data_IF_806816286270
#
_entry.id   IF_806816286270
#
_cell.length_a   1.000
_cell.length_b   1.000
_cell.length_c   1.000
_cell.angle_alpha   90.00
_cell.angle_beta   90.00
_cell.angle_gamma   90.00
#
_symmetry.space_group_name_H-M   'P 1'
#
loop_
_entity.id
_entity.type
_entity.pdbx_description
1 polymer ?
#
# COMPACT_ATOMS: atom_id res chain seq x y z
N UNK A 1 18.13 -79.21 31.86
CA UNK A 1 18.04 -78.74 30.74
C UNK A 1 16.78 -78.04 30.68
N UNK A 2 16.79 -76.49 30.69
CA UNK A 2 16.01 -75.28 30.56
C UNK A 2 15.77 -75.13 29.55
N UNK A 3 14.62 -75.30 28.76
CA UNK A 3 14.16 -74.83 27.41
C UNK A 3 13.66 -73.53 27.52
N UNK A 4 14.62 -72.45 26.95
CA UNK A 4 13.95 -71.04 27.39
C UNK A 4 12.62 -71.20 25.76
N UNK A 5 11.31 -70.46 26.13
CA UNK A 5 10.28 -70.63 25.43
C UNK A 5 10.69 -68.80 25.21
N UNK A 6 11.36 -68.02 23.82
CA UNK A 6 11.27 -67.42 23.61
C UNK A 6 10.21 -67.18 22.53
N UNK A 7 9.41 -65.73 23.05
CA UNK A 7 8.33 -65.81 22.07
C UNK A 7 8.80 -64.83 20.76
N UNK A 8 8.09 -65.17 19.58
CA UNK A 8 7.79 -64.40 18.68
C UNK A 8 6.68 -63.80 18.82
N UNK A 9 7.01 -62.36 18.86
CA UNK A 9 5.76 -61.16 18.94
C UNK A 9 6.11 -60.77 16.95
N UNK A 10 4.93 -61.35 16.35
CA UNK A 10 5.02 -60.70 14.78
C UNK A 10 4.21 -59.52 15.37
N UNK A 11 5.48 -58.73 14.35
CA UNK A 11 5.38 -57.19 14.60
C UNK A 11 4.19 -56.97 13.41
N UNK A 12 3.41 -56.46 13.56
CA UNK A 12 2.14 -56.13 12.86
C UNK A 12 2.37 -54.55 12.65
N UNK A 13 2.47 -54.56 11.12
CA UNK A 13 2.80 -53.18 10.78
C UNK A 13 1.98 -52.40 11.26
N UNK A 14 2.13 -51.26 11.17
CA UNK A 14 0.94 -49.99 11.53
C UNK A 14 -0.01 -50.43 10.27
N UNK A 15 -1.76 -50.51 10.73
CA UNK A 15 -2.23 -50.22 9.42
C UNK A 15 -2.94 -49.17 9.39
N UNK A 16 -2.67 -48.38 7.86
CA UNK A 16 -3.23 -46.90 8.25
C UNK A 16 -4.02 -47.22 8.23
N UNK A 17 -4.90 -46.06 8.73
CA UNK A 17 -6.67 -46.03 8.24
C UNK A 17 -6.44 -45.53 6.67
N UNK A 18 -7.50 -46.41 6.19
CA UNK A 18 -7.97 -45.48 4.62
C UNK A 18 -8.78 -44.16 4.60
N UNK A 19 -9.26 -43.22 6.34
CA UNK A 19 -8.84 -42.10 6.32
C UNK A 19 -7.94 -41.18 6.48
N UNK A 20 -6.84 -41.30 6.95
CA UNK A 20 -5.51 -40.99 6.70
C UNK A 20 -4.98 -41.17 5.68
N UNK A 21 -5.27 -41.95 4.86
CA UNK A 21 -4.84 -41.95 3.09
C UNK A 21 -5.61 -41.07 2.88
N UNK A 22 -6.98 -40.99 2.34
CA UNK A 22 -7.72 -39.85 2.49
C UNK A 22 -7.12 -38.21 2.25
N UNK A 23 -7.27 -38.15 3.31
CA UNK A 23 -6.25 -36.85 4.21
C UNK A 23 -5.20 -36.41 3.66
N UNK A 24 -4.47 -37.43 3.78
CA UNK A 24 -3.54 -36.79 2.93
C UNK A 24 -3.08 -36.55 1.57
N UNK A 25 -3.81 -37.68 0.97
CA UNK A 25 -3.78 -37.36 -0.52
C UNK A 25 -4.84 -35.80 -0.72
N UNK A 26 -6.04 -35.69 -0.20
CA UNK A 26 -6.47 -34.31 -0.61
C UNK A 26 -5.80 -33.04 0.33
N UNK A 27 -4.58 -33.38 1.31
CA UNK A 27 -4.60 -32.28 1.99
C UNK A 27 -2.70 -32.71 1.73
N UNK A 28 -1.86 -32.31 0.76
CA UNK A 28 -0.68 -33.31 1.02
C UNK A 28 0.44 -32.75 1.67
N UNK A 29 0.88 -31.01 1.89
CA UNK A 29 1.16 -30.38 2.97
C UNK A 29 0.64 -30.11 3.90
N UNK A 30 -0.04 -31.25 4.99
CA UNK A 30 -1.07 -31.23 5.97
C UNK A 30 -0.22 -32.54 6.18
N UNK A 31 0.22 -32.68 7.28
CA UNK A 31 1.02 -33.66 8.08
C UNK A 31 -0.21 -34.09 9.43
N UNK A 32 -0.48 -34.93 9.70
CA UNK A 32 -1.76 -35.19 11.19
C UNK A 32 -0.71 -35.50 11.97
N UNK A 33 -1.02 -35.33 13.21
CA UNK A 33 -0.20 -36.02 14.33
C UNK A 33 -0.69 -37.24 14.70
N UNK A 34 -2.16 -36.83 15.44
CA UNK A 34 -2.51 -38.22 16.08
C UNK A 34 -3.87 -38.22 15.51
N UNK A 35 -4.43 -39.07 16.02
CA UNK A 35 -5.95 -39.67 15.40
C UNK A 35 -6.93 -38.33 15.82
N UNK A 36 -6.93 -37.64 16.75
CA UNK A 36 -8.18 -36.50 17.22
C UNK A 36 -7.82 -35.83 16.43
N UNK A 37 -6.07 -35.00 15.87
CA UNK A 37 -6.32 -33.64 14.65
C UNK A 37 -7.00 -34.06 13.43
N UNK A 38 -6.77 -35.71 13.18
CA UNK A 38 -7.08 -36.41 12.01
C UNK A 38 -8.42 -36.23 11.90
N UNK A 39 -9.29 -36.62 12.98
CA UNK A 39 -10.69 -36.23 12.69
C UNK A 39 -11.56 -35.04 12.83
N UNK A 40 -10.86 -34.06 13.62
CA UNK A 40 -10.82 -32.85 13.53
C UNK A 40 -11.18 -32.08 12.04
N UNK A 41 -9.75 -32.37 11.45
CA UNK A 41 -9.65 -31.76 9.96
C UNK A 41 -10.30 -32.35 9.01
N UNK A 42 -11.42 -33.75 9.15
CA UNK A 42 -12.09 -34.39 8.45
C UNK A 42 -13.50 -33.75 8.75
N UNK A 43 -14.06 -33.80 10.17
CA UNK A 43 -14.70 -32.97 10.60
C UNK A 43 -14.83 -31.49 10.02
N UNK A 44 -13.73 -31.19 9.30
CA UNK A 44 -13.66 -29.54 9.26
C UNK A 44 -14.19 -29.30 7.78
N UNK A 45 -13.47 -30.52 7.38
CA UNK A 45 -13.10 -30.75 5.61
C UNK A 45 -14.94 -31.33 5.32
N UNK A 46 -15.25 -32.06 5.78
CA UNK A 46 -16.54 -32.68 5.59
C UNK A 46 -17.84 -31.31 5.47
N UNK A 47 -17.83 -30.33 6.67
CA UNK A 47 -18.82 -29.41 7.19
C UNK A 47 -18.29 -28.00 6.16
N UNK A 48 -16.89 -27.91 5.61
CA UNK A 48 -16.76 -27.19 4.71
C UNK A 48 -17.60 -28.02 3.37
N UNK A 49 -17.25 -28.78 2.92
CA UNK A 49 -17.49 -29.41 1.23
C UNK A 49 -19.26 -29.49 1.47
N UNK A 50 -20.31 -29.63 2.93
CA UNK A 50 -21.37 -29.68 3.07
C UNK A 50 -21.81 -28.33 2.38
N UNK A 51 -20.91 -27.36 3.15
CA UNK A 51 -21.47 -26.17 3.12
C UNK A 51 -21.61 -25.27 1.19
N UNK A 52 -20.52 -26.01 0.85
CA UNK A 52 -20.17 -25.39 -1.03
C UNK A 52 -21.28 -26.14 -1.14
N UNK A 53 -21.14 -27.42 -1.72
CA UNK A 53 -22.12 -28.24 -1.72
C UNK A 53 -23.54 -27.61 -1.67
N UNK A 54 -24.03 -26.88 -0.48
CA UNK A 54 -25.21 -26.05 -0.61
C UNK A 54 -25.25 -25.01 -1.04
N UNK A 55 -24.13 -24.71 -1.07
CA UNK A 55 -23.87 -23.46 -2.08
C UNK A 55 -23.99 -23.31 -3.38
N UNK A 56 -23.52 -24.53 -4.36
CA UNK A 56 -23.71 -25.12 -5.77
C UNK A 56 -24.95 -24.99 -5.82
N UNK A 57 -25.71 -26.14 -5.27
CA UNK A 57 -26.97 -26.23 -4.99
C UNK A 57 -27.85 -25.21 -5.64
N UNK A 58 -27.81 -24.44 -4.40
CA UNK A 58 -28.10 -22.94 -4.54
C UNK A 58 -28.09 -22.26 -5.71
N UNK A 59 -26.91 -22.16 -6.09
CA UNK A 59 -26.57 -20.94 -7.47
C UNK A 59 -27.20 -22.22 -8.30
N UNK A 60 -27.32 -23.00 -8.61
CA UNK A 60 -27.57 -24.33 -9.44
C UNK A 60 -29.16 -23.98 -9.72
N UNK A 61 -29.71 -23.94 -9.00
CA UNK A 61 -31.45 -23.80 -8.37
C UNK A 61 -31.60 -22.13 -9.02
N UNK A 62 -31.04 -21.30 -8.84
CA UNK A 62 -31.20 -19.87 -9.07
C UNK A 62 -30.96 -20.20 -11.14
N UNK A 63 -29.54 -20.66 -11.35
CA UNK A 63 -29.86 -20.77 -12.97
C UNK A 63 -30.14 -21.51 -13.51
N UNK A 64 -30.80 -22.56 -13.08
CA UNK A 64 -31.98 -23.39 -13.46
C UNK A 64 -33.39 -22.40 -13.65
N UNK A 65 -33.99 -21.85 -12.48
CA UNK A 65 -35.01 -20.72 -12.44
C UNK A 65 -35.29 -20.01 -13.73
N UNK A 66 -33.90 -19.01 -13.63
CA UNK A 66 -33.63 -18.25 -14.70
C UNK A 66 -33.35 -19.00 -16.45
N UNK A 67 -33.16 -19.89 -16.13
CA UNK A 67 -32.88 -20.75 -18.05
C UNK A 67 -34.48 -21.13 -18.27
N UNK A 68 -35.36 -21.70 -17.68
CA UNK A 68 -36.70 -21.90 -17.34
C UNK A 68 -37.26 -20.71 -17.65
N UNK A 69 -37.45 -19.80 -16.96
CA UNK A 69 -38.25 -18.32 -17.79
C UNK A 69 -37.64 -18.02 -18.47
N UNK A 70 -36.27 -18.26 -19.35
CA UNK A 70 -35.66 -17.37 -20.51
C UNK A 70 -34.79 -18.79 -21.18
N UNK A 71 -35.13 -19.43 -21.83
CA UNK A 71 -34.55 -20.55 -22.22
C UNK A 71 -33.28 -20.35 -23.66
N UNK A 72 -33.57 -19.23 -24.06
CA UNK A 72 -32.59 -18.50 -25.23
C UNK A 72 -31.27 -18.34 -24.51
N UNK A 73 -31.22 -17.61 -23.00
CA UNK A 73 -30.04 -17.94 -21.98
C UNK A 73 -29.34 -19.11 -21.68
N UNK A 74 -30.11 -20.33 -22.17
CA UNK A 74 -29.35 -21.17 -21.81
C UNK A 74 -28.64 -21.61 -23.65
N UNK A 75 -28.72 -21.38 -24.48
CA UNK A 75 -28.49 -21.44 -25.94
C UNK A 75 -27.34 -20.75 -26.24
N UNK A 76 -27.36 -19.34 -25.37
CA UNK A 76 -26.24 -18.16 -25.45
C UNK A 76 -25.34 -18.98 -24.87
N UNK A 77 -24.98 -19.29 -23.27
CA UNK A 77 -24.20 -20.16 -22.56
C UNK A 77 -23.70 -21.09 -23.14
N UNK A 78 -24.18 -21.99 -23.90
CA UNK A 78 -24.05 -23.08 -24.59
C UNK A 78 -23.20 -22.88 -25.93
N UNK A 79 -23.75 -21.80 -26.79
CA UNK A 79 -22.81 -21.81 -27.57
C UNK A 79 -21.08 -21.06 -26.72
N UNK A 80 -21.31 -19.74 -26.05
CA UNK A 80 -20.11 -19.31 -25.65
C UNK A 80 -19.25 -20.59 -25.14
N UNK A 81 -19.73 -21.05 -24.12
CA UNK A 81 -18.48 -22.34 -23.86
C UNK A 81 -18.39 -23.06 -24.96
N UNK A 82 -18.78 -23.34 -26.05
CA UNK A 82 -18.47 -23.92 -27.57
C UNK A 82 -17.55 -23.00 -28.12
N UNK A 83 -16.86 -21.87 -27.48
CA UNK A 83 -16.23 -20.91 -28.58
C UNK A 83 -16.67 -19.94 -28.83
N UNK A 84 -17.83 -19.33 -29.38
CA UNK A 84 -18.41 -18.46 -30.05
C UNK A 84 -18.72 -17.54 -29.38
N UNK A 85 -18.44 -16.30 -29.98
CA UNK A 85 -18.22 -14.94 -29.05
C UNK A 85 -19.56 -14.62 -28.73
N UNK A 86 -19.65 -13.96 -27.68
CA UNK A 86 -20.99 -13.83 -26.86
C UNK A 86 -21.85 -12.71 -27.86
N UNK A 87 -20.73 -11.62 -28.67
CA UNK A 87 -22.17 -10.63 -29.20
C UNK A 87 -22.75 -11.75 -31.01
N UNK A 88 -21.93 -12.55 -30.99
CA UNK A 88 -22.91 -13.63 -32.34
C UNK A 88 -23.66 -14.53 -31.54
N UNK A 89 -23.33 -15.35 -30.49
CA UNK A 89 -24.26 -15.89 -29.41
C UNK A 89 -25.29 -15.08 -29.29
N UNK A 90 -25.55 -13.97 -28.84
CA UNK A 90 -26.47 -13.09 -28.70
C UNK A 90 -27.58 -13.04 -29.85
N UNK A 91 -26.98 -12.46 -30.81
CA UNK A 91 -27.21 -12.26 -32.15
C UNK A 91 -28.39 -13.54 -32.97
N UNK A 92 -28.04 -14.45 -32.33
CA UNK A 92 -28.35 -15.52 -33.10
C UNK A 92 -29.68 -15.99 -32.00
N UNK A 93 -30.04 -15.17 -31.17
CA UNK A 93 -31.67 -15.84 -30.39
C UNK A 93 -32.34 -14.28 -30.09
N UNK A 94 -31.32 -13.04 -30.12
CA UNK A 94 -32.14 -12.12 -29.85
C UNK A 94 -31.92 -10.96 -31.10
N UNK A 95 -32.96 -10.40 -31.68
CA UNK A 95 -32.58 -9.24 -32.64
C UNK A 95 -32.29 -8.42 -32.15
N UNK A 96 -31.76 -7.17 -32.95
CA UNK A 96 -30.86 -6.23 -32.18
C UNK A 96 -31.66 -4.88 -31.87
N UNK A 97 -33.12 -5.31 -32.51
CA UNK A 97 -33.93 -4.43 -32.39
C UNK A 97 -34.69 -4.65 -31.13
N UNK A 98 -34.92 -6.21 -29.98
CA UNK A 98 -36.15 -6.22 -29.14
C UNK A 98 -34.78 -6.06 -28.14
N UNK A 99 -33.35 -6.02 -28.23
CA UNK A 99 -32.46 -5.32 -26.70
C UNK A 99 -33.27 -4.26 -26.15
N UNK A 100 -33.48 -3.68 -27.03
CA UNK A 100 -34.14 -1.86 -26.34
C UNK A 100 -35.36 -2.26 -26.31
N UNK A 101 -35.89 -2.12 -24.51
CA UNK A 101 -37.14 -1.73 -24.23
C UNK A 101 -37.79 -0.35 -24.73
N UNK A 102 -39.34 -0.92 -25.19
CA UNK A 102 -39.82 0.31 -26.08
C UNK A 102 -40.43 1.54 -24.68
N UNK A 103 -40.40 2.90 -25.67
CA UNK A 103 -41.12 3.52 -24.08
C UNK A 103 -42.40 3.55 -24.07
N UNK A 104 -42.79 3.61 -22.83
CA UNK A 104 -44.16 2.77 -22.07
C UNK A 104 -44.71 1.79 -21.48
N UNK A 105 -43.15 0.85 -21.67
CA UNK A 105 -43.26 -0.39 -21.34
C UNK A 105 -42.76 -0.25 -19.52
N UNK A 106 -43.34 -1.20 -18.88
CA UNK A 106 -42.86 -1.13 -17.32
C UNK A 106 -41.48 -0.69 -16.82
N UNK A 107 -40.37 -1.69 -17.69
CA UNK A 107 -39.14 -1.61 -17.34
C UNK A 107 -38.53 -0.34 -18.23
N UNK A 108 -38.96 0.73 -18.70
CA UNK A 108 -38.26 0.99 -19.71
C UNK A 108 -37.02 2.52 -19.17
N UNK A 109 -37.77 3.04 -17.81
CA UNK A 109 -36.92 3.58 -17.13
C UNK A 109 -35.76 3.16 -16.45
N UNK A 110 -35.83 1.76 -15.76
CA UNK A 110 -34.98 0.73 -15.53
C UNK A 110 -34.03 0.42 -16.48
N UNK A 111 -34.02 0.25 -17.79
CA UNK A 111 -33.32 0.23 -18.93
C UNK A 111 -32.34 1.40 -19.35
N UNK A 112 -33.33 2.58 -19.31
CA UNK A 112 -32.98 3.79 -19.50
C UNK A 112 -32.15 4.47 -18.63
N UNK A 113 -31.79 3.81 -16.98
CA UNK A 113 -30.72 4.32 -16.26
C UNK A 113 -29.54 3.48 -16.53
N UNK A 114 -30.21 2.30 -16.77
CA UNK A 114 -28.89 1.21 -16.91
C UNK A 114 -27.80 1.42 -18.25
N UNK A 115 -28.59 2.02 -19.46
CA UNK A 115 -28.05 2.73 -20.62
C UNK A 115 -27.45 4.00 -20.29
N UNK A 116 -27.98 4.75 -19.28
CA UNK A 116 -27.05 6.05 -18.77
C UNK A 116 -25.95 5.98 -18.05
N UNK A 117 -25.70 5.01 -16.94
CA UNK A 117 -24.65 4.36 -16.17
C UNK A 117 -23.41 3.95 -17.40
N UNK A 118 -24.02 3.18 -17.94
CA UNK A 118 -23.26 2.08 -18.78
C UNK A 118 -22.18 3.36 -19.59
N UNK A 119 -23.25 4.25 -20.31
CA UNK A 119 -22.61 5.72 -21.46
C UNK A 119 -21.37 6.14 -19.86
N UNK A 120 -21.96 6.26 -18.88
CA UNK A 120 -21.06 7.43 -18.28
C UNK A 120 -20.05 6.86 -17.48
N UNK A 121 -20.06 5.43 -17.20
CA UNK A 121 -19.03 4.57 -16.25
C UNK A 121 -17.95 4.26 -17.93
N UNK A 122 -18.19 4.38 -19.37
CA UNK A 122 -17.16 4.20 -19.94
C UNK A 122 -16.74 5.90 -20.70
N UNK A 123 -17.56 6.47 -20.66
CA UNK A 123 -16.89 7.88 -20.31
C UNK A 123 -15.73 8.36 -19.47
N UNK A 124 -16.13 7.90 -18.07
CA UNK A 124 -15.10 8.28 -16.90
C UNK A 124 -13.84 6.86 -17.17
N UNK A 125 -14.06 5.92 -17.83
CA UNK A 125 -12.98 5.04 -17.44
C UNK A 125 -11.79 5.84 -18.89
N UNK A 126 -12.55 5.94 -19.55
CA UNK A 126 -11.76 6.99 -20.96
C UNK A 126 -11.21 8.23 -20.60
N UNK A 127 -11.88 8.87 -19.59
CA UNK A 127 -11.35 9.97 -19.43
C UNK A 127 -9.96 9.81 -18.65
N UNK A 128 -10.40 8.83 -17.74
CA UNK A 128 -9.10 8.65 -16.80
C UNK A 128 -7.81 7.81 -17.36
N UNK A 129 -8.57 6.93 -18.15
CA UNK A 129 -6.81 6.47 -18.99
C UNK A 129 -6.41 7.97 -19.60
N UNK A 130 -6.88 8.05 -20.59
CA UNK A 130 -6.36 9.21 -21.47
C UNK A 130 -5.41 9.97 -20.38
N UNK A 131 -6.00 11.00 -19.49
CA UNK A 131 -5.72 11.56 -18.32
C UNK A 131 -4.41 11.34 -17.81
N UNK A 132 -4.22 9.79 -17.54
CA UNK A 132 -3.33 8.46 -17.01
C UNK A 132 -1.99 8.81 -18.28
N UNK A 133 -2.82 8.61 -19.39
CA UNK A 133 -1.18 8.56 -20.71
C UNK A 133 -0.91 10.22 -20.32
N UNK A 134 -1.77 11.26 -20.50
CA UNK A 134 -0.98 12.27 -20.86
C UNK A 134 0.03 12.81 -19.36
N UNK A 135 -0.53 12.35 -18.38
CA UNK A 135 0.17 12.02 -17.18
C UNK A 135 1.64 11.48 -17.31
N UNK A 136 1.10 10.04 -17.93
CA UNK A 136 2.56 9.36 -18.05
C UNK A 136 3.86 9.75 -18.95
N UNK A 137 3.21 10.71 -19.78
CA UNK A 137 3.86 11.40 -20.71
C UNK A 137 4.61 12.30 -20.07
N UNK A 138 4.01 13.28 -19.36
CA UNK A 138 4.80 14.53 -18.87
C UNK A 138 5.61 14.05 -17.87
N UNK A 139 5.26 12.89 -16.89
CA UNK A 139 6.45 12.65 -15.64
C UNK A 139 7.52 12.08 -16.47
N UNK A 140 7.14 11.48 -17.64
CA UNK A 140 8.75 11.14 -18.13
C UNK A 140 10.03 12.26 -18.73
N UNK A 141 8.58 13.19 -19.26
CA UNK A 141 9.75 14.78 -19.55
C UNK A 141 10.16 15.34 -18.48
N UNK A 142 9.15 15.15 -17.13
CA UNK A 142 9.92 16.35 -15.97
C UNK A 142 11.03 15.26 -15.23
N UNK A 143 10.89 14.32 -14.84
CA UNK A 143 11.94 12.83 -14.63
C UNK A 143 12.81 13.34 -15.58
N UNK A 144 13.00 13.48 -16.94
CA UNK A 144 14.32 13.56 -17.23
C UNK A 144 14.90 14.61 -17.20
N UNK A 145 14.18 15.76 -16.91
CA UNK A 145 14.25 16.97 -16.86
C UNK A 145 15.24 17.05 -15.39
N UNK A 146 14.60 16.25 -14.11
CA UNK A 146 14.76 16.71 -12.79
C UNK A 146 16.47 16.26 -12.99
N UNK A 147 16.82 14.78 -13.79
CA UNK A 147 17.74 14.44 -13.70
C UNK A 147 19.04 15.00 -14.38
N UNK A 148 18.57 15.62 -15.40
CA UNK A 148 19.40 16.37 -16.05
C UNK A 148 20.08 18.04 -15.28
N UNK A 149 18.95 18.48 -14.73
CA UNK A 149 19.23 19.43 -14.00
C UNK A 149 20.13 19.20 -12.36
N UNK A 150 19.97 18.29 -11.65
CA UNK A 150 20.88 17.43 -10.84
C UNK A 150 21.89 16.75 -11.63
N UNK A 151 22.40 16.54 -12.83
CA UNK A 151 23.62 16.27 -12.99
C UNK A 151 23.79 14.63 -12.97
N UNK A 152 23.17 13.77 -12.49
CA UNK A 152 23.12 12.69 -12.13
C UNK A 152 23.70 11.41 -13.57
N UNK A 153 24.47 10.33 -13.53
CA UNK A 153 24.70 9.92 -14.09
C UNK A 153 24.00 8.34 -14.02
N UNK A 154 23.75 7.93 -15.45
CA UNK A 154 22.91 6.55 -15.87
C UNK A 154 23.02 5.94 -14.64
N UNK A 155 24.02 5.55 -14.05
CA UNK A 155 24.51 4.55 -12.89
C UNK A 155 23.69 4.87 -11.45
N UNK A 156 23.57 6.74 -11.42
CA UNK A 156 23.24 7.54 -10.05
C UNK A 156 21.93 7.18 -10.34
N UNK A 157 20.99 7.77 -11.60
CA UNK A 157 19.83 7.75 -12.16
C UNK A 157 18.69 6.14 -11.32
N UNK A 158 19.25 5.42 -11.79
CA UNK A 158 18.90 3.82 -11.45
C UNK A 158 19.23 3.63 -9.83
N UNK A 159 19.77 4.11 -9.41
CA UNK A 159 20.55 4.19 -7.70
C UNK A 159 18.94 4.87 -7.12
N UNK A 160 18.96 5.77 -7.95
CA UNK A 160 17.37 6.90 -7.09
C UNK A 160 16.46 6.06 -7.48
N UNK A 161 16.05 5.70 -8.74
CA UNK A 161 15.25 5.36 -9.10
C UNK A 161 15.02 3.92 -7.71
N UNK A 162 15.66 2.78 -8.09
CA UNK A 162 15.76 1.89 -7.12
C UNK A 162 15.17 2.40 -5.61
N UNK A 163 15.93 2.94 -5.07
CA UNK A 163 15.84 3.66 -3.57
C UNK A 163 14.68 4.11 -3.77
N UNK A 164 14.23 5.02 -4.84
CA UNK A 164 11.98 5.43 -4.61
C UNK A 164 11.58 4.76 -4.49
N UNK A 165 11.50 3.26 -5.07
CA UNK A 165 10.68 2.40 -5.38
C UNK A 165 10.63 1.36 -4.27
N UNK A 166 11.54 1.18 -3.98
CA UNK A 166 12.15 0.05 -2.82
C UNK A 166 11.64 0.26 -1.17
N UNK A 167 12.09 1.79 -1.14
CA UNK A 167 12.08 2.61 0.44
C UNK A 167 11.04 3.56 0.54
N UNK A 168 9.99 4.03 -0.55
CA UNK A 168 9.04 4.71 -0.62
C UNK A 168 8.10 4.07 -0.93
N UNK A 169 7.66 3.93 -2.36
CA UNK A 169 6.65 3.60 -3.04
C UNK A 169 6.05 2.05 -3.12
N UNK A 170 6.93 1.02 -2.62
CA UNK A 170 6.36 -0.13 -2.43
C UNK A 170 5.92 -0.16 -1.05
N UNK A 171 6.85 -0.04 0.02
CA UNK A 171 5.98 0.44 1.35
C UNK A 171 4.37 1.41 1.00
N UNK A 172 4.07 1.78 0.27
CA UNK A 172 2.91 2.82 0.45
C UNK A 172 1.95 1.96 0.07
N UNK A 173 2.36 1.21 -1.22
CA UNK A 173 1.78 0.27 -1.85
C UNK A 173 1.46 -0.74 -1.22
N UNK A 174 1.61 -1.13 0.06
CA UNK A 174 1.41 -2.01 1.04
C UNK A 174 0.59 -1.01 2.10
N UNK A 175 0.38 0.04 1.65
CA UNK A 175 -0.07 0.55 3.12
C UNK A 175 0.30 0.78 4.36
N UNK A 176 2.16 0.54 4.43
CA UNK A 176 2.76 0.53 5.17
C UNK A 176 3.34 1.74 5.04
N UNK A 177 2.63 3.00 6.14
CA UNK A 177 3.61 4.30 6.53
C UNK A 177 4.38 4.24 7.75
N UNK A 178 5.30 4.36 7.82
CA UNK A 178 6.87 4.03 9.00
C UNK A 178 7.21 5.56 8.80
N UNK A 179 8.21 5.51 10.36
CA UNK A 179 8.57 6.97 11.08
C UNK A 179 9.37 6.97 10.06
N UNK A 180 10.21 5.88 9.05
CA UNK A 180 11.39 6.35 8.64
C UNK A 180 10.99 7.12 7.37
N UNK A 181 10.16 6.52 6.36
CA UNK A 181 9.18 7.28 5.55
C UNK A 181 8.95 8.86 5.89
N UNK A 182 8.23 8.68 6.90
CA UNK A 182 8.12 10.19 7.58
C UNK A 182 9.03 11.22 7.72
N UNK A 183 10.07 10.44 8.17
CA UNK A 183 10.87 11.22 8.28
C UNK A 183 11.87 11.90 7.40
N UNK A 184 12.07 11.11 6.07
CA UNK A 184 12.83 11.36 4.80
C UNK A 184 11.77 12.51 4.21
N UNK A 185 10.34 12.46 4.50
CA UNK A 185 9.53 12.99 3.89
C UNK A 185 9.41 14.63 4.46
N UNK A 186 9.38 14.46 5.58
CA UNK A 186 9.71 15.56 6.71
C UNK A 186 11.56 16.67 6.29
N UNK A 187 12.60 15.65 6.24
CA UNK A 187 13.71 16.29 5.88
C UNK A 187 13.33 17.15 4.62
N UNK A 188 12.77 16.60 3.55
CA UNK A 188 12.56 17.00 2.42
C UNK A 188 11.68 18.42 2.53
N UNK A 189 10.93 18.41 3.36
CA UNK A 189 9.62 19.69 3.02
C UNK A 189 10.53 20.42 4.01
N UNK A 190 11.42 20.74 5.02
CA UNK A 190 12.16 21.71 5.48
C UNK A 190 13.51 22.09 4.99
N UNK A 191 14.49 21.26 4.21
CA UNK A 191 15.15 21.35 3.39
C UNK A 191 15.76 23.05 3.22
N UNK A 192 14.70 23.56 2.51
CA UNK A 192 15.43 25.10 1.86
C UNK A 192 15.21 25.67 3.31
N UNK A 193 14.21 25.57 4.54
CA UNK A 193 14.34 26.33 5.34
C UNK A 193 15.12 26.17 6.25
N UNK A 194 16.12 25.25 6.36
CA UNK A 194 17.35 24.63 6.90
C UNK A 194 18.44 25.26 6.59
N UNK A 195 18.96 25.08 5.44
CA UNK A 195 19.95 25.75 4.51
C UNK A 195 19.91 26.86 4.34
N UNK A 196 18.81 28.04 4.75
CA UNK A 196 18.76 29.48 4.77
C UNK A 196 19.18 29.28 5.98
N UNK A 197 18.73 29.03 7.43
CA UNK A 197 19.10 29.24 8.33
C UNK A 197 20.32 29.11 8.81
N UNK A 198 20.98 27.78 8.10
CA UNK A 198 22.39 27.48 8.61
C UNK A 198 23.28 28.62 7.68
N UNK A 199 23.04 29.04 6.40
CA UNK A 199 23.70 29.83 5.73
C UNK A 199 23.68 30.94 6.79
N UNK A 200 22.84 31.75 7.24
CA UNK A 200 22.78 32.70 8.12
C UNK A 200 23.89 32.52 9.41
N UNK A 201 23.37 31.48 10.42
CA UNK A 201 23.89 31.37 11.51
C UNK A 201 25.77 30.77 10.98
N UNK A 202 26.23 30.59 9.91
CA UNK A 202 27.74 30.50 9.36
C UNK A 202 28.00 32.08 8.88
N UNK A 203 27.37 32.78 8.28
CA UNK A 203 27.64 33.99 8.47
C UNK A 203 28.17 34.63 9.80
N UNK A 204 27.05 34.68 10.44
CA UNK A 204 27.39 34.91 11.81
C UNK A 204 28.42 34.83 12.76
N UNK A 205 28.91 33.35 12.56
CA UNK A 205 30.05 32.45 13.01
C UNK A 205 31.07 33.29 12.62
N UNK A 206 31.28 32.88 11.61
CA UNK A 206 32.40 33.92 10.31
C UNK A 206 32.51 35.33 10.88
N UNK A 207 32.05 36.06 10.84
CA UNK A 207 32.41 37.44 11.29
C UNK A 207 32.46 37.27 12.75
N UNK A 208 31.88 36.61 13.87
CA UNK A 208 32.43 36.85 15.45
C UNK A 208 33.93 36.23 15.20
N UNK A 209 34.27 35.13 14.18
CA UNK A 209 35.76 34.68 14.57
C UNK A 209 36.73 36.13 13.63
N UNK A 210 36.13 36.29 12.59
CA UNK A 210 36.92 37.42 11.64
C UNK A 210 37.56 38.51 12.65
N UNK A 211 36.42 38.78 14.17
CA UNK A 211 36.36 39.85 14.80
C UNK A 211 37.40 39.22 15.95
N UNK A 212 37.69 38.47 16.33
CA UNK A 212 38.35 37.70 17.15
C UNK A 212 39.96 37.49 16.54
N UNK A 213 39.98 36.70 15.90
CA UNK A 213 41.33 37.10 15.13
C UNK A 213 41.85 38.40 15.18
N UNK A 214 41.09 39.86 14.32
CA UNK A 214 41.51 41.04 14.37
C UNK A 214 41.62 41.93 15.77
N UNK A 215 41.48 41.18 16.85
CA UNK A 215 41.12 41.66 18.15
C UNK A 215 42.61 40.56 18.35
N UNK A 216 43.04 39.65 18.48
CA UNK A 216 44.44 38.65 18.54
C UNK A 216 45.35 39.29 17.81
N UNK A 217 45.39 39.65 16.45
CA UNK A 217 46.54 40.50 15.95
C UNK A 217 46.68 41.74 16.65
N UNK A 218 45.44 42.71 16.60
CA UNK A 218 45.73 44.12 17.78
C UNK A 218 46.33 43.99 18.34
N UNK A 219 46.48 42.54 19.44
CA UNK A 219 46.76 42.27 21.06
C UNK A 219 49.12 41.67 20.20
N UNK A 220 48.84 42.15 19.45
CA UNK A 220 50.59 41.15 18.88
C UNK A 220 51.10 42.27 18.53
N UNK A 221 50.57 43.87 18.32
CA UNK A 221 51.57 45.01 18.00
C UNK A 221 52.25 45.58 19.59
N UNK A 222 53.51 45.61 19.75
CA UNK A 222 53.80 45.90 21.26
C UNK A 222 54.44 48.03 21.12
N UNK A 223 53.26 48.57 22.21
CA UNK A 223 54.00 49.22 23.08
C UNK A 223 53.70 50.70 22.69
N UNK A 224 52.88 50.76 22.90
CA UNK A 224 52.17 52.14 24.25
C UNK A 224 50.75 52.06 24.77
N UNK A 225 49.85 52.43 26.39
CA UNK A 225 49.66 52.49 26.67
C UNK A 225 48.52 54.26 26.30
N UNK A 226 47.11 54.22 26.04
CA UNK A 226 46.72 55.32 26.07
C UNK A 226 45.71 55.18 27.35
N UNK A 227 46.01 55.96 28.24
CA UNK A 227 45.96 56.51 29.86
C UNK A 227 44.23 56.51 29.83
N UNK A 228 43.62 56.51 30.81
CA UNK A 228 42.57 56.78 31.53
C UNK A 228 40.94 56.81 31.21
N UNK A 229 40.29 56.07 31.84
CA UNK A 229 38.55 55.97 31.59
C UNK A 229 38.31 55.13 32.30
N UNK A 230 38.14 54.79 33.80
CA UNK A 230 37.57 53.85 34.70
C UNK A 230 36.07 53.64 34.29
N UNK A 231 35.39 52.82 34.22
CA UNK A 231 33.66 52.31 34.47
C UNK A 231 33.73 51.18 35.42
N UNK A 232 33.12 51.06 36.18
CA UNK A 232 32.75 50.11 37.08
C UNK A 232 31.98 49.12 36.38
N UNK A 233 32.55 47.47 36.40
CA UNK A 233 32.02 46.39 36.13
C UNK A 233 30.59 46.50 37.42
N UNK A 234 29.33 46.72 36.49
CA UNK A 234 28.33 46.20 37.21
C UNK A 234 28.24 44.86 36.92
N UNK A 235 28.24 43.91 37.63
CA UNK A 235 27.61 42.92 37.53
C UNK A 235 26.21 42.38 37.57
N UNK A 236 25.57 42.33 36.33
CA UNK A 236 24.09 41.97 36.34
C UNK A 236 24.02 40.66 36.41
N UNK A 237 23.22 40.29 36.87
CA UNK A 237 22.77 38.64 37.27
C UNK A 237 22.40 38.19 36.09
N UNK A 238 22.21 37.27 36.46
CA UNK A 238 21.36 35.95 35.34
C UNK A 238 20.04 36.28 35.46
N UNK A 239 18.84 36.92 34.83
CA UNK A 239 17.63 36.31 35.28
C UNK A 239 17.34 35.26 34.22
N UNK A 240 17.58 34.30 34.68
CA UNK A 240 16.57 33.18 34.22
C UNK A 240 15.08 33.31 34.34
N UNK A 241 14.76 33.95 33.25
CA UNK A 241 13.74 33.97 32.03
C UNK A 241 12.48 32.51 32.02
N UNK A 242 11.78 32.34 32.78
CA UNK A 242 11.37 30.69 32.96
C UNK A 242 10.61 30.58 31.64
N UNK A 243 11.07 29.91 30.83
CA UNK A 243 10.91 29.44 29.90
C UNK A 243 9.30 28.45 30.02
N UNK A 244 9.04 27.85 31.35
CA UNK A 244 8.14 27.69 31.60
C UNK A 244 6.86 28.39 31.74
N UNK A 245 7.16 29.99 32.43
CA UNK A 245 6.22 30.66 32.37
C UNK A 245 5.35 31.19 31.02
N UNK A 246 5.97 30.92 29.91
CA UNK A 246 5.75 31.68 28.92
C UNK A 246 4.70 30.53 27.88
N UNK A 247 5.27 29.29 28.31
CA UNK A 247 4.57 28.24 27.80
C UNK A 247 2.98 27.98 28.21
N UNK A 248 3.18 28.38 30.20
CA UNK A 248 1.64 28.21 30.77
C UNK A 248 0.79 29.39 30.04
N UNK A 249 1.26 30.53 29.80
CA UNK A 249 0.51 31.83 29.64
C UNK A 249 0.01 31.74 28.32
N UNK A 250 0.72 30.94 26.91
CA UNK A 250 -0.13 30.65 25.85
C UNK A 250 -1.21 29.50 25.84
N UNK A 251 -0.72 28.52 27.01
CA UNK A 251 -2.28 27.73 26.83
C UNK A 251 -3.53 28.48 27.44
N UNK A 252 -3.36 29.14 28.21
CA UNK A 252 -4.75 29.48 28.33
C UNK A 252 -5.09 30.79 28.04
N UNK A 253 -4.71 31.07 26.70
CA UNK A 253 -5.14 31.95 25.47
C UNK A 253 -6.00 31.56 24.49
N UNK A 254 -5.87 30.15 24.75
CA UNK A 254 -6.65 28.83 23.64
C UNK A 254 -8.03 28.17 24.08
N UNK A 255 -8.60 28.84 24.91
CA UNK A 255 -9.81 28.12 25.63
C UNK A 255 -10.70 29.59 25.82
N UNK A 256 -10.67 29.99 24.69
CA UNK A 256 -12.64 30.48 24.05
C UNK A 256 -12.65 30.41 22.60
#
# INVERSE_FOLDING_TARGET
MQEENTVQEQEQTPHVSRVREYMTAKFPDREFGDDDELEQALYDYLTQSDKKIAGHEAANKTIMEVVQAYPEFAQIIEDVANGIPVQVAIARQFDSSELAVPEGEPDYEAYKQAAEERTKRLADMKARVETREKNMARSKTDVDAFFAEQGLSEEEQQRFVAWVDNEILANLLDGKVNKEILTKLYQGWVYDTAVAEARETGKVEGRNEQIETRRVRAQKTDGLPADGGGVEATSASETDKDIIDEVITRRNKRRF
#
